data_IF_645932240273
#
_entry.id   IF_645932240273
#
_cell.length_a   1.000
_cell.length_b   1.000
_cell.length_c   1.000
_cell.angle_alpha   90.00
_cell.angle_beta   90.00
_cell.angle_gamma   90.00
#
_symmetry.space_group_name_H-M   'P 1'
#
loop_
_entity.id
_entity.type
_entity.pdbx_description
1 polymer ?
#
# COMPACT_ATOMS: atom_id res chain seq x y z
N UNK A 1 -19.29 -16.68 12.56
CA UNK A 1 -18.34 -15.75 11.84
C UNK A 1 -17.30 -14.85 12.67
N UNK A 2 -16.09 -15.30 12.38
CA UNK A 2 -15.30 -14.50 13.32
C UNK A 2 -14.72 -13.47 11.94
N UNK A 3 -15.85 -12.16 12.05
CA UNK A 3 -15.46 -10.74 11.21
C UNK A 3 -13.96 -10.32 11.33
N UNK A 4 -12.88 -10.73 11.46
CA UNK A 4 -11.90 -10.15 11.79
C UNK A 4 -11.89 -8.30 10.82
N UNK A 5 -11.96 -7.43 11.87
CA UNK A 5 -11.63 -6.69 10.83
C UNK A 5 -10.51 -5.64 10.42
N UNK A 6 -10.41 -5.65 9.93
CA UNK A 6 -8.69 -5.04 8.72
C UNK A 6 -8.41 -3.72 8.88
N UNK A 7 -7.65 -3.32 9.58
CA UNK A 7 -7.51 -2.07 9.80
C UNK A 7 -6.38 -1.20 9.56
N UNK A 8 -6.02 0.12 8.85
CA UNK A 8 -5.21 0.83 7.90
C UNK A 8 -5.28 2.14 7.86
N UNK A 9 -4.46 2.97 7.08
CA UNK A 9 -4.85 4.52 6.75
C UNK A 9 -4.11 4.26 5.29
N UNK A 10 -4.59 5.84 4.89
CA UNK A 10 -3.59 6.11 3.60
C UNK A 10 -2.65 6.14 3.66
N UNK A 11 -1.48 5.66 2.75
CA UNK A 11 -0.34 5.77 2.87
C UNK A 11 0.34 6.57 1.85
N UNK A 12 1.37 7.19 1.88
CA UNK A 12 2.50 7.75 1.02
C UNK A 12 3.14 7.07 -0.06
N UNK A 13 3.23 6.54 -1.16
CA UNK A 13 3.87 5.84 -2.04
C UNK A 13 5.35 7.07 -2.33
N UNK A 14 5.64 7.81 -1.87
CA UNK A 14 6.46 8.56 -1.51
C UNK A 14 7.99 8.02 -1.58
N UNK A 15 8.23 7.17 -0.62
CA UNK A 15 9.33 6.71 -0.25
C UNK A 15 9.83 4.88 -0.99
N UNK A 16 8.48 4.63 -2.19
CA UNK A 16 8.39 3.08 -2.55
C UNK A 16 7.37 2.01 -2.14
N UNK A 17 7.27 1.21 -2.16
CA UNK A 17 5.71 0.40 -2.09
C UNK A 17 6.86 -0.43 -1.04
N UNK A 18 7.63 -0.92 -0.91
CA UNK A 18 8.04 -1.57 0.38
C UNK A 18 8.21 -0.81 1.36
N UNK A 19 8.11 0.34 1.81
CA UNK A 19 8.05 1.59 2.53
C UNK A 19 6.96 1.28 3.15
N UNK A 20 6.18 1.46 2.37
CA UNK A 20 4.44 1.85 3.47
C UNK A 20 3.79 0.38 3.59
N UNK A 21 4.23 -1.10 2.93
CA UNK A 21 4.60 -2.31 4.18
C UNK A 21 4.95 -2.43 5.18
N UNK A 22 5.95 -1.59 4.88
CA UNK A 22 6.81 -1.91 6.51
C UNK A 22 6.39 -1.04 7.16
N UNK A 23 5.97 0.97 7.23
CA UNK A 23 5.47 1.41 7.81
C UNK A 23 3.86 0.62 8.53
N UNK A 24 3.01 0.69 7.58
CA UNK A 24 2.06 -0.37 8.20
C UNK A 24 2.04 -1.53 9.08
N UNK A 25 3.16 -2.38 8.73
CA UNK A 25 3.09 -3.16 10.02
C UNK A 25 3.83 -2.87 11.33
N UNK A 26 4.98 -1.09 11.18
CA UNK A 26 4.84 -0.73 12.36
C UNK A 26 4.03 -0.35 13.37
N UNK A 27 2.94 -0.08 12.77
CA UNK A 27 1.41 1.28 13.48
C UNK A 27 0.63 -0.89 13.97
N UNK A 28 0.75 -1.67 13.48
CA UNK A 28 0.57 -2.97 13.53
C UNK A 28 -0.73 -2.89 12.66
N UNK A 29 -0.72 -2.51 11.10
CA UNK A 29 -1.79 -2.34 10.33
C UNK A 29 -1.56 -3.64 9.71
N UNK A 30 -2.99 -4.49 9.17
CA UNK A 30 -2.45 -5.63 8.11
C UNK A 30 -3.14 -4.74 6.97
N UNK A 31 -3.49 -3.83 6.09
CA UNK A 31 -3.97 -3.11 5.27
C UNK A 31 -3.67 -1.63 4.96
N UNK A 32 -4.03 -1.06 4.09
CA UNK A 32 -3.90 0.21 3.49
C UNK A 32 -4.28 0.72 2.12
N UNK A 33 -4.74 1.98 2.23
CA UNK A 33 -5.15 2.54 1.30
C UNK A 33 -3.96 3.38 0.33
N UNK A 34 -3.53 3.73 -1.24
CA UNK A 34 -2.90 4.41 -1.69
C UNK A 34 -3.37 5.32 -2.80
N UNK A 35 -2.85 6.15 -3.35
CA UNK A 35 -3.35 6.80 -4.75
C UNK A 35 -1.80 6.05 -5.95
N UNK A 36 -2.73 5.63 -7.14
CA UNK A 36 -1.93 5.11 -7.91
C UNK A 36 -1.29 5.74 -8.81
N UNK A 37 -1.18 7.59 -8.35
CA UNK A 37 -0.67 8.35 -9.38
C UNK A 37 -0.83 9.86 -8.47
N UNK A 38 0.11 10.66 -8.36
CA UNK A 38 -0.15 12.06 -7.66
C UNK A 38 -1.81 12.29 -7.80
N UNK A 39 -2.72 12.41 -6.54
CA UNK A 39 -4.08 12.61 -6.32
C UNK A 39 -4.22 14.18 -7.37
N UNK A 40 -3.35 15.12 -7.00
CA UNK A 40 -3.60 16.55 -7.56
C UNK A 40 -3.08 16.85 -9.62
N UNK A 41 -2.98 15.55 -10.17
CA UNK A 41 -2.40 15.75 -11.14
C UNK A 41 -0.87 14.89 -11.72
N UNK A 42 -0.74 14.44 -12.65
CA UNK A 42 0.40 14.28 -13.23
C UNK A 42 0.76 13.16 -14.01
N UNK A 43 1.58 12.63 -14.44
CA UNK A 43 2.38 11.14 -14.89
C UNK A 43 2.31 10.40 -13.68
N UNK A 44 2.01 8.82 -14.04
CA UNK A 44 2.69 7.97 -13.14
C UNK A 44 4.03 7.93 -12.86
N UNK A 45 4.75 7.82 -11.64
CA UNK A 45 5.93 7.24 -12.15
C UNK A 45 6.41 6.06 -12.86
N UNK A 46 7.45 6.08 -13.05
CA UNK A 46 7.75 4.33 -13.77
C UNK A 46 7.48 3.34 -12.30
N UNK A 47 6.78 2.24 -12.58
CA UNK A 47 7.06 0.78 -12.05
C UNK A 47 8.47 0.58 -11.52
N UNK A 48 8.79 0.65 -10.75
CA UNK A 48 9.78 -0.57 -9.93
C UNK A 48 9.61 -1.50 -9.83
N UNK A 49 9.54 -2.83 -10.39
CA UNK A 49 8.58 -3.87 -10.23
C UNK A 49 9.73 -4.99 -8.82
N UNK A 50 10.71 -4.34 -8.88
CA UNK A 50 11.45 -5.04 -7.91
C UNK A 50 11.03 -4.19 -6.49
N UNK A 51 10.65 -3.35 -6.48
CA UNK A 51 9.73 -2.84 -4.85
C UNK A 51 8.63 -2.86 -5.19
N UNK A 52 7.95 -3.60 -6.51
CA UNK A 52 6.58 -3.93 -5.78
C UNK A 52 6.45 -5.49 -5.33
N UNK A 53 7.84 -6.18 -6.09
CA UNK A 53 7.90 -7.74 -5.52
C UNK A 53 8.01 -8.23 -4.09
N UNK A 54 9.14 -6.82 -3.55
CA UNK A 54 9.42 -6.63 -1.89
C UNK A 54 8.17 -6.20 -1.26
N UNK A 55 7.28 -5.87 -1.89
CA UNK A 55 5.84 -4.89 -0.85
C UNK A 55 4.52 -6.66 -1.01
N UNK A 56 4.90 -7.24 -1.96
CA UNK A 56 4.12 -8.22 -2.42
C UNK A 56 4.77 -9.18 -1.46
N UNK A 57 6.05 -10.04 -1.23
CA UNK A 57 6.66 -10.74 -0.09
C UNK A 57 6.18 -10.71 1.16
N UNK A 58 6.69 -9.17 1.35
CA UNK A 58 6.05 -8.32 2.41
C UNK A 58 4.86 -9.02 3.28
N UNK A 59 3.45 -8.69 2.29
CA UNK A 59 2.60 -8.89 2.42
C UNK A 59 1.97 -10.18 2.39
N UNK A 60 2.38 -11.45 1.65
CA UNK A 60 2.38 -12.55 1.93
C UNK A 60 2.74 -12.68 3.18
N UNK A 61 4.21 -12.55 3.58
CA UNK A 61 4.86 -12.75 5.15
C UNK A 61 3.58 -12.67 6.00
N UNK A 62 3.19 -11.26 6.18
CA UNK A 62 2.53 -10.60 7.09
C UNK A 62 1.21 -10.99 7.15
N UNK A 63 0.48 -11.67 6.34
CA UNK A 63 -1.04 -11.90 6.40
C UNK A 63 -1.86 -10.73 6.05
N UNK A 64 -1.44 -9.80 5.25
CA UNK A 64 -1.85 -8.37 4.60
C UNK A 64 -3.32 -9.00 4.27
N UNK A 65 -4.74 -8.06 4.39
CA UNK A 65 -5.39 -7.89 3.59
C UNK A 65 -5.50 -7.27 2.62
N UNK A 66 -6.56 -7.78 1.47
CA UNK A 66 -6.61 -6.73 0.00
C UNK A 66 -5.99 -5.34 0.58
N UNK A 67 -5.28 -4.54 -0.27
CA UNK A 67 -5.15 -3.18 -0.33
C UNK A 67 -6.47 -2.81 -0.94
N UNK A 68 -6.58 -1.18 -0.80
CA UNK A 68 -7.25 -0.13 -1.34
C UNK A 68 -6.58 0.68 -2.58
N UNK A 69 -5.90 0.52 -3.74
CA UNK A 69 -5.32 1.12 -5.00
C UNK A 69 -6.74 2.53 -5.23
N UNK A 70 -6.55 3.34 -4.51
CA UNK A 70 -7.09 4.94 -4.48
C UNK A 70 -6.69 5.32 -6.17
N UNK A 71 -7.81 5.34 -7.25
CA UNK A 71 -7.73 6.95 -8.02
C UNK A 71 -7.47 7.81 -7.74
N UNK A 72 -6.96 8.80 -8.74
CA UNK A 72 -6.53 9.83 -8.45
C UNK A 72 -7.97 10.37 -8.63
N UNK A 73 -7.57 12.03 -8.33
CA UNK A 73 -9.12 12.70 -7.92
C UNK A 73 -9.57 13.35 -9.76
N UNK A 74 -8.49 13.19 -10.51
CA UNK A 74 -7.97 13.63 -11.76
C UNK A 74 -8.23 12.66 -13.05
#
# INVERSE_FOLDING_TARGET
MNNKLHIGYHESVSDGFEAMGKEALAVGADTFAFFTRNPRGGKSKELNLEDVERLNALMKDNNFAPLVAHAPYT
#
